data_IF_004778991181
#
_entry.id   IF_004778991181
#
_cell.length_a   1.000
_cell.length_b   1.000
_cell.length_c   1.000
_cell.angle_alpha   90.00
_cell.angle_beta   90.00
_cell.angle_gamma   90.00
#
_symmetry.space_group_name_H-M   'P 1'
#
loop_
_entity.id
_entity.type
_entity.pdbx_description
1 polymer ?
#
# COMPACT_ATOMS: atom_id res chain seq x y z
N UNK A 1 5.99 2.37 9.38
CA UNK A 1 5.13 2.17 8.49
C UNK A 1 5.27 1.48 7.27
N UNK A 2 5.68 2.07 6.12
CA UNK A 2 6.36 1.91 4.99
C UNK A 2 7.48 0.63 5.45
N UNK A 3 8.42 0.80 6.15
CA UNK A 3 9.46 -0.47 6.16
C UNK A 3 8.55 -1.69 6.49
N UNK A 4 8.13 -1.50 7.66
CA UNK A 4 6.99 -2.43 8.01
C UNK A 4 6.29 -3.12 6.95
N UNK A 5 6.03 -2.86 6.20
CA UNK A 5 4.51 -2.83 5.26
C UNK A 5 6.04 -4.00 3.91
N UNK A 6 6.84 -2.75 4.01
CA UNK A 6 7.76 -3.87 3.15
C UNK A 6 8.67 -4.85 3.31
N UNK A 7 9.32 -5.36 4.62
CA UNK A 7 9.01 -6.85 5.44
C UNK A 7 8.08 -7.64 5.16
N UNK A 8 7.24 -6.99 5.85
CA UNK A 8 6.16 -8.03 5.12
C UNK A 8 5.45 -8.43 4.31
N UNK A 9 5.46 -7.82 3.30
CA UNK A 9 6.06 -8.49 1.55
C UNK A 9 6.95 -9.37 1.33
N UNK A 10 7.90 -8.83 1.68
CA UNK A 10 9.25 -9.31 1.35
C UNK A 10 9.07 -10.89 2.21
N UNK A 11 9.05 -11.05 3.36
CA UNK A 11 8.57 -12.11 4.23
C UNK A 11 7.83 -13.15 3.56
N UNK A 12 6.73 -12.78 2.51
CA UNK A 12 5.52 -13.03 2.43
C UNK A 12 4.38 -13.45 3.31
N UNK A 13 4.78 -12.75 4.48
CA UNK A 13 4.02 -12.87 5.79
C UNK A 13 2.27 -12.88 5.26
N UNK A 14 1.76 -11.67 4.32
CA UNK A 14 0.78 -11.30 3.53
C UNK A 14 0.18 -12.76 2.85
N UNK A 15 0.80 -13.23 2.13
CA UNK A 15 0.38 -13.71 1.30
C UNK A 15 -0.50 -14.91 2.04
N UNK A 16 0.87 -15.78 2.87
CA UNK A 16 0.45 -16.55 3.73
C UNK A 16 -0.46 -16.40 4.98
N UNK A 17 -0.58 -15.54 5.53
CA UNK A 17 -1.43 -15.18 6.80
C UNK A 17 -3.20 -15.08 5.88
N UNK A 18 -3.28 -14.22 4.44
CA UNK A 18 -4.20 -13.95 3.69
C UNK A 18 -4.31 -14.76 2.58
N UNK A 19 -4.10 -15.60 2.28
CA UNK A 19 -4.21 -16.75 1.16
C UNK A 19 -4.25 -15.95 0.28
N UNK A 20 -3.77 -14.62 0.24
CA UNK A 20 -3.25 -14.05 -1.72
C UNK A 20 -2.50 -12.65 -1.39
N UNK A 21 -2.34 -12.26 -2.56
CA UNK A 21 -1.07 -11.29 -2.19
C UNK A 21 -1.79 -9.91 -2.01
N UNK A 22 -1.83 -9.13 -1.35
CA UNK A 22 -2.19 -7.99 -1.35
C UNK A 22 -1.68 -6.60 -1.07
N UNK A 23 -2.32 -5.48 -1.04
CA UNK A 23 -1.32 -4.04 -1.09
C UNK A 23 -1.43 -3.99 0.22
N UNK A 24 -0.94 -3.03 1.27
CA UNK A 24 -0.99 -2.50 2.39
C UNK A 24 -1.30 -1.11 2.06
N UNK A 25 -2.23 -0.28 2.40
CA UNK A 25 -2.65 1.24 2.40
C UNK A 25 -2.03 1.47 3.70
N UNK A 26 -1.72 3.03 3.90
CA UNK A 26 -0.80 3.32 4.49
C UNK A 26 -1.78 4.80 5.11
N UNK A 27 -1.80 4.83 6.45
CA UNK A 27 -2.78 5.81 6.90
C UNK A 27 -1.88 6.62 7.79
N UNK A 28 -1.76 7.82 7.70
CA UNK A 28 -1.29 8.57 8.75
C UNK A 28 -2.05 10.14 9.06
N UNK A 29 -3.11 10.21 10.39
CA UNK A 29 -3.38 10.94 10.73
C UNK A 29 -2.58 12.45 11.08
N UNK A 30 -1.24 12.89 11.13
CA UNK A 30 -0.35 13.45 11.76
C UNK A 30 0.38 13.77 10.01
N UNK A 31 -0.14 13.02 8.97
CA UNK A 31 0.31 13.39 8.13
C UNK A 31 -0.39 13.96 6.38
N UNK A 32 -1.75 14.65 7.05
CA UNK A 32 -2.63 14.75 5.68
C UNK A 32 -2.02 14.39 4.44
N UNK A 33 -3.20 14.06 3.30
CA UNK A 33 -2.28 14.12 1.91
C UNK A 33 -0.81 13.38 1.54
N UNK A 34 -0.52 12.91 2.40
CA UNK A 34 1.07 11.66 2.16
C UNK A 34 0.56 10.18 2.14
N UNK A 35 -1.19 9.50 1.90
CA UNK A 35 -1.00 8.41 2.14
C UNK A 35 -0.96 7.58 0.78
N UNK A 36 -1.03 8.60 -0.50
CA UNK A 36 -1.00 7.91 -1.63
C UNK A 36 0.75 7.22 -2.01
N UNK A 37 1.57 8.49 -1.88
CA UNK A 37 3.07 8.26 -1.50
C UNK A 37 3.37 7.16 -0.80
N UNK A 38 3.01 7.45 0.47
CA UNK A 38 3.33 6.04 1.57
C UNK A 38 3.30 5.07 1.11
N UNK A 39 1.64 4.95 0.43
CA UNK A 39 0.85 3.43 0.01
C UNK A 39 2.13 2.93 -1.01
N UNK A 40 2.23 4.12 -2.12
CA UNK A 40 3.13 3.43 -3.30
C UNK A 40 4.28 2.68 -3.19
N UNK A 41 5.02 3.70 -1.62
CA UNK A 41 6.41 3.21 -1.35
C UNK A 41 6.87 1.88 -0.37
N UNK A 42 5.29 1.86 0.31
CA UNK A 42 5.09 0.35 0.75
C UNK A 42 4.87 -0.99 0.52
N UNK A 43 4.38 -0.56 -0.72
CA UNK A 43 4.36 -1.89 -1.51
C UNK A 43 5.67 -2.19 -2.91
N UNK A 44 5.34 -3.79 -3.28
CA UNK A 44 6.21 -4.03 -4.18
C UNK A 44 5.52 -3.46 -5.33
N UNK A 45 6.16 -3.31 -6.70
CA UNK A 45 5.61 -2.73 -7.30
C UNK A 45 4.44 -3.48 -8.71
N UNK A 46 3.32 -2.71 -9.14
CA UNK A 46 2.16 -3.81 -9.61
C UNK A 46 0.75 -3.68 -8.46
N UNK A 47 1.71 -3.92 -6.67
CA UNK A 47 0.48 -4.47 -6.09
C UNK A 47 -0.19 -3.29 -5.59
N UNK A 48 -0.21 -2.05 -5.96
CA UNK A 48 -1.13 -0.97 -5.68
C UNK A 48 -2.11 -1.01 -6.79
N UNK A 49 -1.85 -0.79 -8.12
CA UNK A 49 -2.48 -0.46 -9.38
C UNK A 49 -3.77 -0.17 -9.24
N UNK A 50 -4.71 -1.14 -8.92
CA UNK A 50 -6.15 -0.95 -8.40
C UNK A 50 -5.81 0.14 -7.37
N UNK A 51 -5.47 0.23 -6.42
CA UNK A 51 -5.51 1.43 -5.50
C UNK A 51 -5.52 2.89 -6.48
N UNK A 52 -4.53 2.78 -7.50
CA UNK A 52 -3.78 4.02 -7.79
C UNK A 52 -5.00 4.66 -8.53
N UNK A 53 -5.54 3.62 -9.59
CA UNK A 53 -6.43 4.02 -10.69
C UNK A 53 -7.82 4.01 -9.71
N UNK A 54 -8.26 3.51 -8.82
CA UNK A 54 -9.58 3.72 -7.41
C UNK A 54 -9.17 5.61 -7.04
N UNK A 55 -7.70 5.58 -6.73
CA UNK A 55 -7.27 7.49 -6.32
C UNK A 55 -7.84 8.54 -7.68
N UNK A 56 -6.77 7.94 -8.54
CA UNK A 56 -7.09 8.35 -9.66
C UNK A 56 -8.77 9.23 -10.10
N UNK A 57 -9.25 8.35 -9.97
CA UNK A 57 -11.07 8.01 -9.95
C UNK A 57 -11.83 9.32 -9.38
N UNK A 58 -11.52 8.74 -8.21
CA UNK A 58 -11.79 9.82 -7.00
C UNK A 58 -11.10 11.33 -7.18
N UNK A 59 -10.30 11.27 -7.60
CA UNK A 59 -9.58 12.63 -7.65
C UNK A 59 -8.44 13.57 -7.30
N UNK A 60 -8.05 12.38 -5.72
CA UNK A 60 -7.12 12.54 -5.25
C UNK A 60 -5.71 12.36 -6.08
N UNK A 61 -5.55 12.21 -7.13
CA UNK A 61 -4.07 12.04 -7.70
C UNK A 61 -4.31 12.40 -8.85
#
# INVERSE_FOLDING_TARGET
>A
MIDLARHLHADGVIERVLGRPLPVVVFDMARPGWEVHATEAANPPGAVEEFMAWQLAAGEI
#
